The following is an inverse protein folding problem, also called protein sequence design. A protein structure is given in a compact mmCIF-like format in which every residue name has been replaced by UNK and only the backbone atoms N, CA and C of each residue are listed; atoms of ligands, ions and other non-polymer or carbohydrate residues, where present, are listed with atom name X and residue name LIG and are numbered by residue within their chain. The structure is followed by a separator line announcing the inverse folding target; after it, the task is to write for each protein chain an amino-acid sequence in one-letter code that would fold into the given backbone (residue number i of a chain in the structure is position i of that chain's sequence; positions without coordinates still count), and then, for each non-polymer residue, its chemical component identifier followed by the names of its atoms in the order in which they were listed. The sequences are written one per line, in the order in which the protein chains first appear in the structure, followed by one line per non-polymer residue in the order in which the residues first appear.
data_IF_419339519455
#
_entry.id   IF_419339519455
#
_cell.length_a   1.000
_cell.length_b   1.000
_cell.length_c   1.000
_cell.angle_alpha   90.00
_cell.angle_beta   90.00
_cell.angle_gamma   90.00
#
_symmetry.space_group_name_H-M   'P 1'
#
loop_
_entity.id
_entity.type
_entity.pdbx_description
1 polymer ?
#
# COMPACT_ATOMS: atom_id res chain seq x y z
N UNK A 1 -16.91 -6.60 -10.01
CA UNK A 1 -16.14 -6.52 -9.91
C UNK A 1 -14.89 -7.55 -10.85
N UNK A 2 -13.68 -7.25 -11.29
CA UNK A 2 -12.92 -8.35 -11.85
C UNK A 2 -12.07 -8.38 -10.94
N UNK A 3 -12.13 -10.14 -10.77
CA UNK A 3 -10.92 -10.92 -10.18
C UNK A 3 -9.62 -11.16 -10.91
N UNK A 4 -8.76 -10.89 -10.30
CA UNK A 4 -7.10 -10.67 -11.17
C UNK A 4 -6.55 -12.46 -10.93
N UNK A 5 -6.53 -12.30 -9.89
CA UNK A 5 -6.03 -13.56 -8.71
C UNK A 5 -7.29 -14.60 -7.55
N UNK A 6 -6.45 -15.39 -7.29
CA UNK A 6 -7.57 -15.98 -5.93
C UNK A 6 -7.69 -14.96 -4.83
N UNK A 7 -6.07 -14.58 -4.81
CA UNK A 7 -5.89 -13.25 -3.68
C UNK A 7 -6.91 -12.16 -3.69
N UNK A 8 -7.63 -11.43 -4.82
CA UNK A 8 -7.88 -10.48 -5.23
C UNK A 8 -9.38 -10.49 -4.22
N UNK A 9 -9.44 -9.02 -3.62
CA UNK A 9 -10.90 -9.08 -2.68
C UNK A 9 -12.04 -8.59 -3.81
N UNK A 10 -13.04 -9.48 -3.56
CA UNK A 10 -14.33 -9.91 -5.16
C UNK A 10 -15.02 -9.28 -4.67
N UNK A 11 -15.54 -8.59 -3.10
CA UNK A 11 -16.85 -7.79 -2.88
C UNK A 11 -16.61 -6.21 -2.48
N UNK A 12 -17.69 -5.77 -2.35
CA UNK A 12 -17.96 -4.20 -2.22
C UNK A 12 -17.22 -4.09 -0.89
N UNK A 13 -18.00 -5.00 0.18
CA UNK A 13 -17.87 -5.41 1.57
C UNK A 13 -16.72 -5.41 1.78
N UNK A 14 -16.17 -6.33 1.50
CA UNK A 14 -14.85 -6.77 1.79
C UNK A 14 -13.52 -5.33 1.74
N UNK A 15 -13.75 -4.98 -0.14
CA UNK A 15 -13.31 -3.42 -0.64
C UNK A 15 -13.00 -2.29 1.02
N UNK A 16 -14.74 -2.26 1.44
CA UNK A 16 -14.77 -1.30 2.17
C UNK A 16 -13.94 -1.65 3.44
N UNK A 17 -14.27 -2.45 4.22
CA UNK A 17 -13.66 -3.28 5.54
C UNK A 17 -12.12 -3.15 4.95
N UNK A 18 -11.22 -3.02 4.23
CA UNK A 18 -10.04 -2.38 3.55
C UNK A 18 -9.52 -1.98 3.44
N UNK A 19 -10.41 -0.74 2.74
CA UNK A 19 -9.57 0.87 3.07
C UNK A 19 -10.08 1.39 4.39
N UNK A 20 -11.00 0.78 5.22
CA UNK A 20 -10.70 1.42 6.77
C UNK A 20 -9.84 0.90 7.28
N UNK A 21 -8.92 -0.22 6.60
CA UNK A 21 -7.65 -0.88 7.63
C UNK A 21 -6.96 0.00 6.95
N UNK A 22 -6.58 -0.01 6.10
CA UNK A 22 -5.40 1.45 5.20
C UNK A 22 -5.80 2.81 5.62
N UNK A 23 -6.54 3.14 6.02
CA UNK A 23 -7.16 4.56 6.49
C UNK A 23 -6.37 4.50 8.80
N UNK A 24 -6.72 3.28 8.96
CA UNK A 24 -6.34 3.34 10.48
C UNK A 24 -4.72 2.83 10.54
N UNK A 25 -4.36 2.46 10.13
CA UNK A 25 -2.73 2.08 9.65
C UNK A 25 -1.90 2.62 9.04
N UNK A 26 -2.48 3.69 7.83
CA UNK A 26 -1.38 4.02 7.07
C UNK A 26 -0.70 3.97 6.02
N UNK A 27 -1.18 2.50 5.61
CA UNK A 27 -0.45 2.32 4.42
C UNK A 27 -1.57 0.98 3.85
N UNK A 28 -1.09 0.43 2.49
CA UNK A 28 -1.87 -0.41 1.83
C UNK A 28 -0.89 -1.42 1.74
N UNK A 29 -1.09 -2.62 1.81
CA UNK A 29 -0.49 -3.80 1.59
C UNK A 29 -1.24 -4.67 0.48
N UNK A 30 -0.74 -4.70 -0.88
CA UNK A 30 -1.33 -6.21 -1.89
C UNK A 30 -0.44 -7.26 -2.10
N UNK A 31 -0.68 -8.43 -1.60
CA UNK A 31 -0.19 -9.59 -1.29
C UNK A 31 -0.80 -10.28 -2.62
N UNK A 32 -0.29 -10.28 -3.65
CA UNK A 32 -1.01 -10.76 -4.74
C UNK A 32 -2.16 -11.02 -5.19
N UNK A 33 -2.72 -9.72 -4.99
CA UNK A 33 -4.11 -9.53 -5.69
C UNK A 33 -4.34 -8.78 -6.95
N UNK A 34 -3.22 -8.70 -7.87
CA UNK A 34 -3.04 -7.99 -9.03
C UNK A 34 -2.51 -8.99 -10.06
N UNK A 35 -1.51 -9.51 -9.47
CA UNK A 35 -0.40 -10.41 -10.13
C UNK A 35 -0.23 -11.89 -9.11
N UNK A 36 -0.20 -12.86 -9.26
CA UNK A 36 0.56 -14.17 -8.56
C UNK A 36 1.88 -13.54 -8.45
N UNK A 37 2.84 -14.09 -7.55
CA UNK A 37 4.09 -13.32 -7.26
C UNK A 37 4.27 -12.07 -7.17
N UNK A 38 3.38 -11.27 -7.35
CA UNK A 38 3.67 -9.51 -6.75
C UNK A 38 3.38 -9.48 -5.16
N UNK A 39 4.02 -8.50 -4.94
CA UNK A 39 3.58 -7.89 -3.30
C UNK A 39 4.19 -6.39 -3.82
N UNK A 40 3.08 -5.61 -3.11
CA UNK A 40 3.69 -4.60 -3.47
C UNK A 40 2.89 -3.58 -1.99
N UNK A 41 3.44 -2.32 -1.32
CA UNK A 41 3.51 -1.70 -0.38
C UNK A 41 3.19 -0.16 -0.86
N UNK A 42 2.13 0.46 -0.37
CA UNK A 42 1.95 1.96 -0.05
C UNK A 42 2.20 3.08 0.61
N UNK A 43 2.55 4.00 1.01
CA UNK A 43 2.04 4.95 1.64
C UNK A 43 1.40 6.31 1.50
N UNK A 44 0.38 6.67 1.77
CA UNK A 44 -0.14 8.29 1.61
C UNK A 44 0.78 9.38 1.84
N UNK A 45 0.69 10.10 0.09
CA UNK A 45 1.48 11.42 0.53
C UNK A 45 0.61 12.58 0.71
N UNK A 46 0.54 13.30 2.07
CA UNK A 46 -0.17 14.07 2.37
C UNK A 46 0.12 16.06 1.84
N UNK A 47 -0.85 17.14 1.36
CA UNK A 47 -0.45 17.85 1.60
C UNK A 47 -0.71 19.00 2.54
N UNK A 48 -0.41 20.07 2.58
CA UNK A 48 -0.24 21.21 4.21
C UNK A 48 -1.58 21.17 4.55
N UNK A 49 -2.83 20.79 4.22
CA UNK A 49 -4.26 20.53 4.73
C UNK A 49 -4.37 19.12 5.02
N UNK A 50 -3.19 18.34 5.22
CA UNK A 50 -3.64 17.13 5.80
C UNK A 50 -4.58 15.96 5.01
N UNK A 51 -4.75 16.21 3.24
CA UNK A 51 -5.36 15.46 2.45
C UNK A 51 -4.26 14.27 1.69
N UNK A 52 -4.75 13.88 1.22
CA UNK A 52 -3.88 12.39 0.65
C UNK A 52 -3.94 13.30 -0.86
N UNK A 53 -2.81 13.79 -0.84
CA UNK A 53 -2.58 14.31 -2.43
C UNK A 53 -1.84 12.98 -3.78
N UNK A 54 -1.06 12.25 -3.19
CA UNK A 54 -0.49 11.23 -4.05
C UNK A 54 -0.59 9.85 -2.89
N UNK A 55 0.16 8.99 -3.92
CA UNK A 55 0.54 7.62 -3.11
C UNK A 55 2.19 7.48 -3.62
N UNK A 56 3.09 7.30 -2.91
CA UNK A 56 4.13 6.12 -2.67
C UNK A 56 4.39 4.55 -2.85
N UNK A 57 4.59 4.25 -3.91
CA UNK A 57 4.64 2.65 -3.59
C UNK A 57 5.75 2.12 -3.94
N UNK A 58 6.17 0.61 -3.69
CA UNK A 58 7.61 -0.28 -3.95
C UNK A 58 7.07 -1.51 -3.79
N UNK A 59 7.17 -2.71 -4.87
CA UNK A 59 6.72 -3.28 -5.72
C UNK A 59 7.87 -4.86 -5.15
N UNK A 60 7.53 -6.09 -4.70
CA UNK A 60 8.60 -6.96 -5.20
C UNK A 60 8.22 -8.61 -5.48
N UNK A 61 8.88 -9.35 -5.62
CA UNK A 61 8.80 -10.47 -5.95
C UNK A 61 8.07 -11.22 -4.43
N UNK A 62 6.88 -11.74 -4.45
CA UNK A 62 6.40 -12.39 -3.30
C UNK A 62 7.20 -13.59 -2.65
N UNK A 63 8.05 -14.47 -3.29
CA UNK A 63 8.93 -15.47 -2.85
C UNK A 63 10.17 -14.95 -2.13
N UNK A 64 10.61 -13.18 -2.38
CA UNK A 64 12.22 -12.77 -2.10
C UNK A 64 11.56 -12.33 -0.36
N UNK A 65 10.45 -12.05 -0.20
CA UNK A 65 10.42 -11.06 0.84
C UNK A 65 8.62 -11.04 1.26
N UNK A 66 8.17 -11.64 2.67
CA UNK A 66 7.33 -11.88 3.06
C UNK A 66 6.58 -10.84 3.20
N UNK A 67 4.96 -10.49 3.16
CA UNK A 67 4.50 -9.32 3.86
C UNK A 67 4.47 -8.71 4.98
N UNK A 68 4.79 -10.00 6.04
CA UNK A 68 5.47 -9.02 8.00
C UNK A 68 6.95 -8.59 7.41
N UNK A 69 7.77 -9.31 6.40
CA UNK A 69 8.99 -8.47 6.14
C UNK A 69 9.34 -7.21 5.65
N UNK A 70 7.96 -6.81 4.74
CA UNK A 70 7.79 -5.69 4.30
C UNK A 70 7.27 -4.36 5.03
N UNK A 71 6.62 -4.65 5.90
CA UNK A 71 5.92 -4.39 6.69
C UNK A 71 7.18 -3.59 8.04
N UNK A 72 7.82 -5.04 8.31
CA UNK A 72 9.22 -4.51 9.40
C UNK A 72 10.06 -4.01 8.55
N UNK A 73 10.35 -4.03 7.41
CA UNK A 73 11.97 -3.68 7.16
C UNK A 73 11.87 -2.30 5.78
N UNK A 74 11.01 -1.99 4.66
CA UNK A 74 10.18 -1.93 3.74
C UNK A 74 9.45 -0.10 4.32
N UNK A 75 8.61 -0.48 5.23
CA UNK A 75 7.42 0.38 5.64
C UNK A 75 7.92 1.53 6.26
N UNK A 76 8.85 1.40 7.15
CA UNK A 76 9.80 2.53 7.60
C UNK A 76 10.46 3.82 7.12
N UNK A 77 11.29 2.70 5.77
CA UNK A 77 11.91 3.77 4.93
C UNK A 77 10.67 4.41 3.71
N UNK A 78 9.63 3.60 3.53
CA UNK A 78 8.76 3.93 2.75
C UNK A 78 8.35 5.55 2.98
N UNK A 79 8.09 5.15 4.47
CA UNK A 79 7.90 6.63 4.72
C UNK A 79 8.42 7.60 4.78
N UNK A 80 9.53 7.18 5.41
CA UNK A 80 10.67 8.32 5.42
C UNK A 80 10.50 8.80 4.07
N UNK A 81 10.53 8.18 3.02
CA UNK A 81 10.65 9.04 1.68
C UNK A 81 9.87 9.85 1.27
N UNK A 82 8.37 9.20 1.64
CA UNK A 82 7.07 9.68 1.47
C UNK A 82 7.27 11.59 2.20
N UNK A 83 7.46 11.45 3.59
CA UNK A 83 7.96 12.58 4.26
C UNK A 83 8.93 13.52 3.76
N UNK A 84 9.92 13.46 3.06
CA UNK A 84 11.18 14.05 1.79
C UNK A 84 10.38 14.43 0.95
N UNK A 85 9.37 13.28 -0.04
CA UNK A 85 8.62 14.04 -1.19
C UNK A 85 7.82 14.87 -0.72
N UNK A 86 6.91 14.69 0.18
CA UNK A 86 6.05 15.62 0.33
C UNK A 86 6.02 17.36 0.58
N UNK A 87 7.43 17.46 0.80
CA UNK A 87 8.26 18.42 0.37
C UNK A 87 8.17 19.42 -0.72
N UNK A 88 8.25 18.51 -1.72
CA UNK A 88 8.23 18.81 -3.15
C UNK A 88 6.22 18.84 -3.36
N UNK A 89 5.65 18.52 -3.28
CA UNK A 89 4.22 18.34 -3.41
C UNK A 89 4.12 19.84 -3.11
N UNK A 90 2.89 20.78 -4.15
CA UNK A 90 2.59 21.94 -3.81
C UNK A 90 1.10 21.50 -3.59
#
# INVERSE_FOLDING_TARGET
MIRYTPQTVDSVAKLRAELKRVHQQGYALNDQELEMGLRSLAVPLFNAQGQVQAALNVGVHAGQMTAREMIERVLPELQKAARELTLLLR
#
